data_IF_081696309707
#
_entry.id   IF_081696309707
#
_cell.length_a   1.000
_cell.length_b   1.000
_cell.length_c   1.000
_cell.angle_alpha   90.00
_cell.angle_beta   90.00
_cell.angle_gamma   90.00
#
_symmetry.space_group_name_H-M   'P 1'
#
loop_
_entity.id
_entity.type
_entity.pdbx_description
1 polymer ?
#
# COMPACT_ATOMS: atom_id res chain seq x y z
N UNK A 1 24.77 -4.44 4.32
CA UNK A 1 24.08 -5.78 4.92
C UNK A 1 22.42 -5.10 3.89
N UNK A 2 21.81 -5.24 3.19
CA UNK A 2 20.73 -5.25 3.18
C UNK A 2 19.82 -4.50 4.68
N UNK A 3 19.37 -3.37 4.44
CA UNK A 3 18.29 -2.64 5.50
C UNK A 3 17.30 -3.50 5.47
N UNK A 4 17.31 -4.49 6.89
CA UNK A 4 16.60 -5.36 7.29
C UNK A 4 15.17 -4.15 7.15
N UNK A 5 14.11 -4.16 6.16
CA UNK A 5 12.90 -3.51 6.05
C UNK A 5 12.24 -3.85 7.49
N UNK A 6 11.89 -2.71 8.30
CA UNK A 6 11.50 -2.68 9.49
C UNK A 6 9.75 -2.28 9.00
N UNK A 7 8.84 -3.12 8.87
CA UNK A 7 7.51 -2.76 8.61
C UNK A 7 6.71 -2.16 9.73
N UNK A 8 6.03 -1.01 9.25
CA UNK A 8 5.81 -0.34 9.75
C UNK A 8 4.65 -0.20 11.14
N UNK A 9 3.91 0.38 12.41
CA UNK A 9 2.83 0.19 12.64
C UNK A 9 2.73 -1.50 13.17
N UNK A 10 3.63 -2.08 13.43
CA UNK A 10 3.44 -3.63 13.24
C UNK A 10 3.03 -4.21 14.61
N UNK A 11 3.43 -3.59 15.77
CA UNK A 11 2.72 -3.49 16.83
C UNK A 11 1.17 -3.07 16.79
N UNK A 12 0.33 -2.00 16.58
CA UNK A 12 -0.72 -1.80 16.36
C UNK A 12 -1.10 -2.84 15.22
N UNK A 13 -0.38 -3.57 14.48
CA UNK A 13 -1.32 -4.05 13.19
C UNK A 13 -1.49 -5.51 14.13
N UNK A 14 -0.75 -6.03 15.38
CA UNK A 14 -1.01 -7.24 15.90
C UNK A 14 -2.12 -6.93 16.67
N UNK A 15 -2.18 -6.16 17.41
CA UNK A 15 -2.70 -5.72 18.99
C UNK A 15 -4.27 -5.80 18.57
N UNK A 16 -4.54 -4.78 17.49
CA UNK A 16 -6.04 -4.20 17.04
C UNK A 16 -6.27 -4.86 16.06
N UNK A 17 -5.68 -5.59 14.78
CA UNK A 17 -6.61 -6.09 14.12
C UNK A 17 -5.90 -7.65 14.09
N UNK A 18 -4.87 -8.21 13.72
CA UNK A 18 -4.43 -9.42 13.63
C UNK A 18 -4.65 -10.20 15.48
N UNK A 19 -4.95 -9.93 16.46
CA UNK A 19 -5.03 -10.45 17.40
C UNK A 19 -6.87 -11.01 17.49
N UNK A 20 -7.26 -9.86 17.30
CA UNK A 20 -9.14 -10.18 16.92
C UNK A 20 -9.57 -10.89 15.62
N UNK A 21 -8.79 -11.36 14.83
CA UNK A 21 -8.43 -12.35 13.97
C UNK A 21 -8.36 -13.63 14.46
N UNK A 22 -7.61 -14.01 15.10
CA UNK A 22 -7.08 -15.10 15.92
C UNK A 22 -8.05 -15.90 17.21
N UNK A 23 -9.18 -16.46 17.07
CA UNK A 23 -9.91 -17.25 18.07
C UNK A 23 -8.98 -18.23 19.17
N UNK A 24 -9.30 -18.04 20.59
CA UNK A 24 -8.87 -18.72 21.74
C UNK A 24 -8.70 -20.11 21.60
N UNK A 25 -9.64 -20.79 20.62
CA UNK A 25 -9.14 -22.17 20.26
C UNK A 25 -8.30 -22.38 19.07
N UNK A 26 -7.29 -23.62 19.94
CA UNK A 26 -6.91 -24.28 18.97
C UNK A 26 -7.68 -25.37 17.61
N UNK A 27 -8.91 -25.56 17.78
CA UNK A 27 -9.98 -25.86 16.90
C UNK A 27 -10.40 -25.06 15.98
N UNK A 28 -9.50 -24.47 14.94
CA UNK A 28 -11.04 -22.71 14.19
C UNK A 28 -10.37 -23.70 12.78
N UNK A 29 -11.29 -22.69 12.31
CA UNK A 29 -11.23 -22.72 10.35
C UNK A 29 -9.96 -22.27 10.17
N UNK A 30 -9.68 -23.09 9.13
CA UNK A 30 -8.12 -21.82 8.29
C UNK A 30 -8.40 -20.64 8.04
N UNK A 31 -7.40 -20.08 8.41
CA UNK A 31 -7.38 -18.52 8.28
C UNK A 31 -6.90 -18.07 6.54
N UNK A 32 -7.67 -17.03 6.05
CA UNK A 32 -7.43 -16.47 4.95
C UNK A 32 -7.14 -15.02 4.91
N UNK A 33 -5.53 -14.87 5.12
CA UNK A 33 -5.39 -13.42 4.77
C UNK A 33 -4.90 -12.72 3.83
N UNK A 34 -5.11 -11.29 3.23
CA UNK A 34 -4.25 -10.76 2.51
C UNK A 34 -3.55 -9.76 2.95
N UNK A 35 -2.58 -9.97 2.02
CA UNK A 35 -1.63 -8.52 2.22
C UNK A 35 -1.40 -8.06 1.06
N UNK A 36 -2.53 -6.81 0.70
CA UNK A 36 -2.51 -5.86 -0.74
C UNK A 36 -1.91 -5.34 -1.35
N UNK A 37 -0.69 -5.17 -0.34
CA UNK A 37 0.11 -4.40 -0.80
C UNK A 37 1.95 -4.80 -0.28
N UNK A 38 1.29 -6.15 -1.14
CA UNK A 38 2.85 -7.30 -0.50
C UNK A 38 4.70 -6.47 -0.25
N UNK A 39 4.81 -5.64 -1.18
CA UNK A 39 6.03 -4.89 -1.46
C UNK A 39 6.78 -5.72 -1.27
N UNK A 40 8.05 -5.63 -0.06
CA UNK A 40 8.98 -7.04 -0.01
C UNK A 40 8.93 -7.27 1.05
N UNK A 41 7.19 -7.93 1.56
CA UNK A 41 6.66 -9.45 2.23
C UNK A 41 7.04 -8.76 3.01
N UNK A 42 7.28 -7.91 3.95
CA UNK A 42 7.70 -7.61 5.48
C UNK A 42 6.60 -7.67 6.34
N UNK A 43 5.50 -7.21 5.59
CA UNK A 43 4.40 -7.16 7.20
C UNK A 43 3.88 -8.74 6.55
N UNK A 44 3.48 -9.25 5.53
CA UNK A 44 3.52 -10.93 5.49
C UNK A 44 4.09 -11.85 6.25
N UNK A 45 5.57 -11.89 6.26
CA UNK A 45 6.52 -12.61 6.93
C UNK A 45 6.01 -11.98 9.00
N UNK A 46 6.15 -11.10 9.17
CA UNK A 46 5.62 -10.69 10.53
C UNK A 46 4.25 -11.73 10.65
N UNK A 47 3.25 -11.29 10.07
CA UNK A 47 2.11 -12.15 10.06
C UNK A 47 2.10 -13.85 9.79
N UNK A 48 3.18 -14.22 8.86
CA UNK A 48 3.32 -15.51 8.78
C UNK A 48 3.68 -16.05 10.07
N UNK A 49 4.64 -15.41 11.40
CA UNK A 49 4.80 -16.10 12.58
C UNK A 49 4.09 -16.60 13.40
N UNK A 50 2.15 -16.09 13.24
CA UNK A 50 1.67 -16.16 13.95
C UNK A 50 0.51 -16.76 13.47
N UNK A 51 0.39 -17.20 12.40
CA UNK A 51 -0.59 -18.04 11.13
C UNK A 51 0.16 -19.79 11.71
N UNK A 52 -0.69 -20.44 11.59
CA UNK A 52 -0.12 -22.07 11.22
C UNK A 52 -0.31 -22.75 10.08
N UNK A 53 -0.16 -24.46 10.28
CA UNK A 53 -0.39 -24.87 9.19
C UNK A 53 -1.73 -24.70 9.07
N UNK A 54 -2.66 -24.63 7.89
CA UNK A 54 -3.43 -24.79 7.05
C UNK A 54 -3.89 -23.35 6.75
N UNK A 55 -3.61 -22.14 7.23
CA UNK A 55 -3.87 -20.75 7.19
C UNK A 55 -2.53 -20.34 5.83
N UNK A 56 -3.50 -19.51 5.23
CA UNK A 56 -3.20 -18.90 3.90
C UNK A 56 -2.69 -17.19 4.03
N UNK A 57 -2.01 -16.84 3.54
CA UNK A 57 -2.07 -15.29 3.08
C UNK A 57 -1.75 -15.57 1.69
N UNK A 58 -2.65 -14.20 1.15
CA UNK A 58 -2.85 -13.89 -0.30
C UNK A 58 -1.67 -13.06 -0.18
N UNK A 59 -0.59 -12.28 -1.19
CA UNK A 59 -0.30 -11.37 -1.11
C UNK A 59 0.10 -10.80 -2.49
N UNK A 60 -0.83 -9.54 -2.60
CA UNK A 60 -0.93 -9.16 -3.71
C UNK A 60 0.22 -7.53 -3.92
N UNK A 61 0.94 -7.69 -5.34
CA UNK A 61 2.03 -6.12 -5.76
C UNK A 61 1.15 -5.86 -6.73
N UNK A 62 1.65 -4.54 -7.56
CA UNK A 62 1.24 -4.26 -9.00
C UNK A 62 2.69 -4.28 -9.62
N UNK A 63 3.91 -4.25 -8.78
CA UNK A 63 4.87 -4.26 -9.14
C UNK A 63 5.77 -5.67 -9.22
N UNK A 64 5.75 -5.98 -10.48
CA UNK A 64 6.17 -8.18 -10.55
C UNK A 64 7.46 -8.08 -9.81
N UNK A 65 8.78 -6.80 -10.09
CA UNK A 65 9.87 -6.89 -9.27
C UNK A 65 9.72 -7.48 -7.70
N UNK A 66 8.77 -6.77 -7.20
CA UNK A 66 9.09 -6.88 -5.29
C UNK A 66 8.40 -8.52 -5.22
N UNK A 67 7.26 -9.36 -6.02
CA UNK A 67 7.12 -10.43 -6.16
C UNK A 67 8.22 -11.50 -6.40
N UNK A 68 8.99 -11.13 -7.71
CA UNK A 68 10.40 -11.53 -8.24
C UNK A 68 11.79 -11.92 -6.88
N UNK A 69 11.39 -10.53 -6.63
CA UNK A 69 12.82 -10.38 -5.54
C UNK A 69 12.44 -10.92 -4.17
N UNK A 70 11.71 -10.89 -3.40
CA UNK A 70 10.82 -11.73 -2.54
C UNK A 70 11.21 -13.28 -3.10
N UNK A 71 10.76 -13.70 -3.69
CA UNK A 71 11.17 -15.40 -4.28
C UNK A 71 12.61 -15.39 -4.24
N UNK A 72 13.39 -14.61 -4.74
CA UNK A 72 14.86 -14.78 -5.12
C UNK A 72 15.63 -14.72 -4.08
N UNK A 73 14.82 -13.98 -3.30
CA UNK A 73 15.92 -13.67 -1.68
C UNK A 73 15.17 -14.96 -0.57
N UNK A 74 14.12 -15.57 -0.87
CA UNK A 74 13.26 -16.99 -0.05
C UNK A 74 13.91 -18.09 -0.99
N UNK A 75 15.00 -18.63 -1.25
CA UNK A 75 15.27 -19.98 -1.99
C UNK A 75 14.60 -20.74 -0.93
N UNK A 76 14.95 -20.87 0.28
CA UNK A 76 14.55 -22.01 0.70
C UNK A 76 13.21 -22.25 1.41
N UNK A 77 12.16 -21.38 0.87
CA UNK A 77 10.86 -21.39 1.22
C UNK A 77 10.02 -22.64 0.46
N UNK A 78 9.47 -23.77 1.05
CA UNK A 78 9.39 -25.02 -0.03
C UNK A 78 8.11 -24.90 -1.02
N UNK A 79 8.04 -25.12 -2.33
CA UNK A 79 7.25 -24.82 -3.19
C UNK A 79 6.43 -25.87 -2.56
N UNK A 80 4.62 -24.72 -2.57
CA UNK A 80 3.57 -25.36 -2.05
C UNK A 80 3.19 -26.63 -3.16
N UNK A 81 2.93 -28.06 -2.10
CA UNK A 81 2.36 -29.26 -3.38
C UNK A 81 0.86 -28.91 -4.14
N UNK A 82 0.43 -27.55 -3.56
CA UNK A 82 -1.40 -27.51 -3.93
C UNK A 82 -1.47 -26.73 -5.12
N UNK A 83 -2.19 -27.34 -6.03
CA UNK A 83 -2.02 -27.16 -7.54
C UNK A 83 -3.09 -26.22 -7.57
N UNK A 84 -2.26 -24.98 -8.32
CA UNK A 84 -2.96 -23.76 -8.57
C UNK A 84 -4.89 -24.90 -9.69
N UNK A 85 -5.83 -23.42 -9.82
CA UNK A 85 -6.83 -24.15 -10.72
C UNK A 85 -6.42 -23.90 -11.95
N UNK A 86 -6.55 -24.51 -13.06
CA UNK A 86 -6.09 -24.30 -14.11
C UNK A 86 -6.30 -23.27 -14.83
N UNK A 87 -5.29 -22.45 -15.98
CA UNK A 87 -6.08 -21.38 -16.36
C UNK A 87 -5.63 -20.12 -15.91
N UNK A 88 -5.49 -20.05 -14.78
CA UNK A 88 -4.84 -18.77 -14.04
C UNK A 88 -3.66 -18.51 -14.34
N UNK A 89 -3.50 -16.97 -14.98
CA UNK A 89 -2.49 -16.64 -15.16
C UNK A 89 -2.19 -15.50 -14.45
N UNK A 90 -0.39 -14.98 -14.03
CA UNK A 90 -0.38 -14.15 -13.29
C UNK A 90 -0.25 -14.21 -12.07
N UNK A 91 -0.54 -15.44 -11.45
CA UNK A 91 0.02 -15.97 -9.80
C UNK A 91 1.62 -16.43 -10.01
N UNK A 92 1.92 -17.01 -8.61
CA UNK A 92 3.09 -17.29 -8.76
C UNK A 92 3.19 -18.81 -9.31
N UNK A 93 3.61 -19.21 -10.05
CA UNK A 93 3.41 -20.92 -10.38
C UNK A 93 3.22 -21.71 -9.28
N UNK A 94 3.51 -21.72 -8.31
CA UNK A 94 3.57 -22.15 -7.23
C UNK A 94 3.35 -21.85 -5.80
N UNK A 95 2.23 -22.28 -4.97
CA UNK A 95 2.25 -21.49 -3.80
C UNK A 95 3.81 -21.54 -3.32
N UNK A 96 3.99 -21.01 -1.79
CA UNK A 96 4.84 -21.32 -0.80
C UNK A 96 4.40 -21.95 0.38
N UNK A 97 5.25 -22.71 1.00
CA UNK A 97 4.95 -22.84 2.73
C UNK A 97 5.77 -22.27 3.12
N UNK A 98 5.77 -20.97 4.17
CA UNK A 98 6.64 -20.31 4.87
C UNK A 98 6.87 -21.26 6.51
N UNK A 99 7.59 -20.87 7.25
CA UNK A 99 7.99 -21.75 8.35
C UNK A 99 7.13 -21.71 9.24
N UNK A 100 6.19 -21.18 9.05
CA UNK A 100 4.92 -21.91 10.42
C UNK A 100 4.00 -22.61 9.98
N UNK A 101 4.31 -23.13 8.44
CA UNK A 101 3.58 -23.92 7.68
C UNK A 101 2.33 -23.88 7.39
N UNK A 102 1.77 -22.19 7.11
CA UNK A 102 1.42 -21.25 6.69
C UNK A 102 1.75 -21.30 5.15
N UNK A 103 0.51 -21.33 4.31
CA UNK A 103 1.00 -20.95 2.74
C UNK A 103 0.78 -19.54 2.46
N UNK A 104 1.32 -19.09 1.34
CA UNK A 104 1.91 -18.07 0.89
C UNK A 104 1.52 -18.32 -0.53
N UNK A 105 0.57 -17.55 -1.05
CA UNK A 105 0.31 -17.02 -2.63
C UNK A 105 0.34 -16.11 -2.92
N UNK A 106 1.29 -15.49 -3.75
CA UNK A 106 2.05 -14.20 -4.66
C UNK A 106 1.14 -14.21 -6.04
N UNK A 107 0.60 -12.79 -6.00
CA UNK A 107 -0.12 -12.47 -7.42
C UNK A 107 0.36 -10.99 -7.87
N UNK A 108 0.81 -11.11 -8.98
CA UNK A 108 1.01 -9.48 -9.66
C UNK A 108 -0.45 -9.25 -10.07
N UNK A 109 -0.64 -7.95 -9.68
CA UNK A 109 -1.94 -7.57 -9.45
C UNK A 109 -2.65 -6.38 -8.68
N UNK A 110 -3.71 -5.89 -8.99
CA UNK A 110 -3.95 -4.61 -7.77
C UNK A 110 -4.65 -5.02 -6.86
N UNK A 111 -4.89 -4.58 -5.71
CA UNK A 111 -5.55 -4.51 -4.61
C UNK A 111 -7.26 -4.02 -5.07
N UNK A 112 -6.97 -3.21 -5.93
CA UNK A 112 -8.60 -2.74 -6.21
C UNK A 112 -9.22 -4.00 -7.27
N UNK A 113 -8.39 -4.93 -7.32
CA UNK A 113 -9.05 -6.07 -8.66
C UNK A 113 -9.34 -7.36 -7.81
N UNK A 114 -8.86 -7.25 -6.19
CA UNK A 114 -8.91 -8.13 -5.15
C UNK A 114 -10.19 -9.24 -5.39
N UNK A 115 -11.59 -8.92 -5.65
CA UNK A 115 -12.50 -9.41 -5.57
C UNK A 115 -12.64 -10.58 -6.66
N UNK A 116 -12.21 -10.29 -7.95
CA UNK A 116 -11.55 -11.10 -9.30
C UNK A 116 -10.25 -12.14 -8.63
N UNK A 117 -9.37 -11.55 -7.98
CA UNK A 117 -8.29 -12.59 -7.58
C UNK A 117 -8.71 -13.60 -6.99
N UNK A 118 -9.60 -13.23 -5.88
CA UNK A 118 -9.89 -14.34 -5.02
C UNK A 118 -11.01 -15.46 -5.85
N UNK A 119 -11.81 -14.65 -6.65
CA UNK A 119 -12.49 -15.90 -7.06
C UNK A 119 -11.95 -16.25 -7.76
N UNK A 120 -10.84 -16.16 -8.56
CA UNK A 120 -10.43 -17.12 -9.49
C UNK A 120 -9.47 -18.52 -8.71
N UNK A 121 -9.30 -17.66 -7.25
CA UNK A 121 -8.96 -18.60 -6.35
C UNK A 121 -9.72 -19.85 -5.84
N UNK A 122 -10.72 -19.36 -6.24
CA UNK A 122 -11.95 -19.59 -5.64
C UNK A 122 -12.16 -19.83 -4.11
N UNK A 123 -11.68 -18.45 -3.41
CA UNK A 123 -11.63 -17.94 -2.11
C UNK A 123 -12.78 -17.06 -1.77
N UNK A 124 -14.06 -17.56 -1.28
CA UNK A 124 -15.13 -16.43 -0.82
C UNK A 124 -15.35 -15.54 -0.60
N UNK A 125 -14.24 -15.63 0.95
CA UNK A 125 -14.48 -14.57 1.40
C UNK A 125 -12.95 -15.15 2.59
N UNK A 126 -12.44 -13.60 2.98
CA UNK A 126 -11.15 -13.33 3.59
C UNK A 126 -11.37 -13.47 4.58
N UNK A 127 -10.56 -13.08 5.86
CA UNK A 127 -11.02 -12.63 7.43
C UNK A 127 -9.81 -11.68 7.77
N UNK A 128 -8.65 -11.58 6.99
CA UNK A 128 -8.47 -9.86 7.18
C UNK A 128 -7.65 -9.71 5.75
N UNK A 129 -7.71 -8.20 5.63
CA UNK A 129 -7.17 -7.43 4.75
C UNK A 129 -6.31 -6.27 4.88
N UNK A 130 -4.97 -6.30 5.13
CA UNK A 130 -4.07 -5.39 4.96
C UNK A 130 -3.69 -4.97 3.61
N UNK A 131 -3.83 -3.29 3.94
CA UNK A 131 -3.45 -2.53 2.89
C UNK A 131 -2.24 -1.59 3.44
N UNK A 132 -1.30 -1.43 3.16
CA UNK A 132 0.04 -0.27 3.47
C UNK A 132 -0.19 0.67 2.09
N UNK A 133 -1.00 1.61 1.84
CA UNK A 133 -0.78 2.26 1.04
C UNK A 133 0.33 3.38 0.57
N UNK A 134 0.80 3.51 -0.59
CA UNK A 134 2.22 4.40 -0.67
C UNK A 134 3.37 3.42 -1.39
N UNK A 135 4.81 4.13 -1.03
CA UNK A 135 5.86 3.67 -1.58
C UNK A 135 6.19 2.40 -0.83
N UNK A 136 6.51 1.51 -1.63
CA UNK A 136 7.31 0.50 -0.90
C UNK A 136 8.78 1.01 -0.75
N UNK A 137 9.07 0.40 0.58
CA UNK A 137 11.03 0.99 0.37
C UNK A 137 11.65 0.27 -0.37
N UNK A 138 11.58 -0.35 -1.04
CA UNK A 138 12.28 -0.87 -2.23
C UNK A 138 11.70 -0.13 -3.66
N UNK A 139 11.13 0.65 -3.44
CA UNK A 139 10.88 2.14 -4.83
C UNK A 139 11.50 2.97 -4.32
N UNK A 140 11.30 3.34 -3.02
CA UNK A 140 12.32 4.26 -2.64
C UNK A 140 13.66 4.52 -2.91
N UNK A 141 14.23 2.89 -2.60
CA UNK A 141 15.46 2.72 -2.64
C UNK A 141 15.93 2.67 -4.15
N UNK A 142 15.05 2.16 -4.82
CA UNK A 142 15.15 2.45 -6.28
C UNK A 142 15.97 3.80 -6.86
N UNK A 143 16.47 4.13 -7.43
CA UNK A 143 17.49 5.31 -7.62
C UNK A 143 17.16 5.69 -9.24
N UNK A 144 16.15 4.44 -9.90
CA UNK A 144 16.48 4.94 -11.70
C UNK A 144 14.92 4.94 -11.76
N UNK A 145 13.92 5.14 -10.91
CA UNK A 145 12.58 5.49 -11.16
C UNK A 145 12.10 6.98 -10.74
N UNK A 146 12.49 7.66 -9.68
CA UNK A 146 12.62 9.33 -9.46
C UNK A 146 11.98 9.57 -8.50
N UNK A 147 11.76 8.18 -7.44
CA UNK A 147 11.10 8.56 -6.60
C UNK A 147 11.18 9.76 -5.28
N UNK A 148 12.86 9.44 -5.21
CA UNK A 148 13.08 10.49 -4.41
C UNK A 148 14.25 11.30 -5.38
N UNK A 149 14.09 12.88 -4.94
CA UNK A 149 14.96 13.93 -5.60
C UNK A 149 16.52 13.89 -4.92
N UNK A 150 16.76 13.46 -3.60
CA UNK A 150 18.00 13.25 -3.48
C UNK A 150 19.01 12.52 -3.85
N UNK A 151 18.46 11.71 -5.17
CA UNK A 151 19.72 10.78 -6.28
C UNK A 151 18.74 11.62 -7.98
N UNK A 152 19.63 12.29 -8.63
CA UNK A 152 19.20 12.76 -9.69
C UNK A 152 18.91 11.22 -11.18
N UNK A 153 17.60 11.28 -10.62
CA UNK A 153 17.10 10.08 -12.08
C UNK A 153 15.95 10.28 -12.93
N UNK A 154 15.75 9.66 -14.05
CA UNK A 154 14.47 10.35 -14.74
C UNK A 154 13.37 10.17 -13.96
N UNK A 155 12.47 11.48 -14.20
CA UNK A 155 11.11 11.72 -13.14
C UNK A 155 10.25 10.93 -13.56
N UNK A 156 10.06 9.74 -13.75
CA UNK A 156 9.02 8.65 -14.25
C UNK A 156 8.06 8.73 -12.99
N UNK A 157 8.07 8.28 -11.61
CA UNK A 157 7.22 8.27 -10.23
C UNK A 157 6.13 7.53 -10.63
N UNK A 158 5.81 6.50 -11.85
CA UNK A 158 4.82 5.52 -11.98
C UNK A 158 5.07 4.29 -11.07
N UNK A 159 4.64 3.17 -10.59
CA UNK A 159 4.96 2.15 -10.26
C UNK A 159 4.82 0.89 -11.18
N UNK A 160 4.10 0.89 -11.87
CA UNK A 160 4.53 -0.32 -13.20
C UNK A 160 5.07 0.75 -14.30
N UNK A 161 6.16 0.48 -14.58
CA UNK A 161 6.50 1.06 -15.55
C UNK A 161 6.30 0.35 -17.42
N UNK A 162 5.63 -0.19 -17.08
CA UNK A 162 4.88 -0.83 -18.40
C UNK A 162 3.72 0.11 -19.12
N UNK A 163 3.46 0.65 -17.88
CA UNK A 163 2.03 1.10 -18.38
C UNK A 163 2.06 2.45 -18.39
N UNK A 164 0.68 3.61 -19.26
CA UNK A 164 0.46 5.25 -18.25
C UNK A 164 1.79 5.63 -18.96
N UNK A 165 1.84 7.36 -18.60
CA UNK A 165 2.36 8.47 -18.87
C UNK A 165 3.69 8.65 -17.42
N UNK A 166 4.95 8.78 -17.77
CA UNK A 166 6.08 9.48 -16.64
C UNK A 166 5.48 10.71 -16.25
N UNK A 167 5.71 10.80 -15.09
CA UNK A 167 5.97 12.19 -14.19
C UNK A 167 6.23 13.43 -15.15
N UNK A 168 7.64 13.14 -16.21
CA UNK A 168 8.12 14.49 -16.67
C UNK A 168 7.24 14.63 -18.09
N UNK A 169 6.61 13.10 -18.58
CA UNK A 169 5.86 13.68 -20.14
C UNK A 169 4.56 14.03 -19.74
N UNK A 170 4.02 13.33 -18.37
CA UNK A 170 2.63 14.36 -17.66
C UNK A 170 2.85 15.89 -17.83
N UNK A 171 3.97 16.29 -17.06
CA UNK A 171 4.38 18.06 -17.05
C UNK A 171 4.69 18.67 -17.89
N UNK A 172 4.70 17.63 -19.63
CA UNK A 172 5.21 18.14 -20.60
C UNK A 172 3.77 18.85 -21.33
N UNK A 173 2.94 17.50 -20.95
CA UNK A 173 1.28 17.63 -21.96
C UNK A 173 0.05 18.37 -21.22
N UNK A 174 0.19 18.73 -19.99
CA UNK A 174 -0.69 19.52 -19.23
C UNK A 174 -0.36 20.63 -19.00
N UNK A 175 -1.69 21.61 -19.22
CA UNK A 175 -1.77 23.34 -19.04
C UNK A 175 -1.38 23.43 -17.61
N UNK A 176 -0.61 25.04 -17.47
CA UNK A 176 -0.51 25.65 -16.35
C UNK A 176 -1.46 25.66 -15.18
N UNK A 177 -2.81 25.33 -15.24
CA UNK A 177 -3.84 25.40 -15.00
C UNK A 177 -4.05 23.84 -14.10
N UNK A 178 -4.39 22.88 -15.12
CA UNK A 178 -4.17 21.06 -14.57
C UNK A 178 -2.77 21.06 -13.83
N UNK A 179 -1.97 21.34 -13.72
CA UNK A 179 -0.50 20.92 -12.90
C UNK A 179 -0.64 22.07 -11.74
N UNK A 180 -1.41 23.37 -11.84
CA UNK A 180 -1.38 23.98 -10.49
C UNK A 180 -2.77 23.13 -9.81
N UNK A 181 -3.74 22.61 -10.21
CA UNK A 181 -4.58 22.07 -10.06
C UNK A 181 -3.94 20.77 -9.08
N UNK A 182 -3.76 19.78 -10.03
CA UNK A 182 -3.03 18.61 -8.83
C UNK A 182 -2.01 19.12 -7.97
N UNK A 183 -1.34 19.97 -8.38
CA UNK A 183 -0.30 20.33 -7.20
C UNK A 183 -1.20 20.90 -6.10
N UNK A 184 -2.19 21.49 -5.89
CA UNK A 184 -2.83 22.24 -4.96
C UNK A 184 -4.03 20.95 -3.59
N UNK A 185 -4.53 19.97 -5.20
CA UNK A 185 -5.19 18.96 -4.72
C UNK A 185 -4.38 17.90 -3.81
N UNK A 186 -3.50 17.21 -4.66
CA UNK A 186 -3.04 16.15 -4.55
C UNK A 186 -2.04 16.37 -3.69
N UNK A 187 -1.31 17.43 -3.51
CA UNK A 187 -0.24 17.80 -2.64
C UNK A 187 -0.52 18.85 -1.35
N UNK A 188 -1.45 19.13 -1.51
CA UNK A 188 -2.24 20.64 -0.41
C UNK A 188 -0.84 21.63 -0.27
N UNK A 189 -0.51 21.82 -1.26
CA UNK A 189 0.37 22.68 -1.38
C UNK A 189 -0.36 24.21 -2.16
N UNK A 190 0.20 25.52 -1.41
CA UNK A 190 -0.76 26.66 -1.48
C UNK A 190 0.21 27.66 -2.92
N UNK A 191 1.32 26.80 -2.85
CA UNK A 191 2.24 27.87 -3.57
C UNK A 191 1.89 26.95 -4.99
N UNK A 192 1.04 26.04 -5.35
CA UNK A 192 0.68 25.13 -6.80
C UNK A 192 0.47 26.02 -7.86
N UNK A 193 0.13 27.18 -7.81
CA UNK A 193 0.28 28.18 -9.41
C UNK A 193 1.48 28.75 -9.53
N UNK A 194 1.84 28.95 -8.25
CA UNK A 194 3.74 29.79 -8.47
C UNK A 194 4.70 28.50 -9.55
N UNK A 195 4.14 27.56 -8.27
CA UNK A 195 5.18 26.25 -8.65
C UNK A 195 4.85 25.64 -10.20
N UNK A 196 3.55 25.49 -10.73
CA UNK A 196 3.33 25.15 -12.29
C UNK A 196 3.30 25.98 -13.29
N UNK A 197 3.33 27.85 -12.85
CA UNK A 197 4.00 28.88 -13.77
C UNK A 197 5.26 28.77 -13.84
N UNK A 198 6.30 27.87 -12.79
CA UNK A 198 7.56 27.97 -13.36
C UNK A 198 7.78 26.69 -13.82
N UNK A 199 6.82 25.89 -13.64
CA UNK A 199 7.36 24.10 -14.52
C UNK A 199 7.06 24.85 -16.25
N UNK A 200 6.22 25.26 -16.06
CA UNK A 200 5.44 25.85 -17.78
C UNK A 200 6.86 26.45 -18.36
N UNK A 201 7.37 27.60 -17.56
CA UNK A 201 8.06 28.07 -17.75
C UNK A 201 9.47 27.60 -18.33
N UNK A 202 9.95 26.71 -17.14
CA UNK A 202 11.11 25.86 -17.32
C UNK A 202 11.41 24.87 -18.76
N UNK A 203 10.10 24.29 -18.94
CA UNK A 203 9.45 23.55 -19.79
C UNK A 203 9.37 24.03 -21.18
N UNK A 204 9.79 25.47 -21.80
CA UNK A 204 9.69 26.05 -22.62
C UNK A 204 10.87 26.01 -23.48
N UNK A 205 11.96 25.99 -22.62
CA UNK A 205 13.20 26.06 -23.07
C UNK A 205 14.42 25.17 -22.91
N UNK A 206 13.78 24.51 -21.47
CA UNK A 206 14.76 23.00 -21.33
C UNK A 206 13.89 22.25 -20.17
N UNK A 207 13.34 21.32 -21.23
CA UNK A 207 12.03 20.28 -20.49
C UNK A 207 12.62 19.86 -19.14
N UNK A 208 11.71 20.06 -18.05
CA UNK A 208 12.11 18.58 -16.96
C UNK A 208 12.01 17.08 -17.23
N UNK A 209 12.97 16.66 -16.77
CA UNK A 209 13.27 15.04 -17.08
C UNK A 209 13.46 14.58 -16.13
N UNK A 210 14.54 15.20 -15.09
CA UNK A 210 14.76 14.53 -13.83
C UNK A 210 14.08 14.74 -12.87
N UNK A 211 14.62 14.33 -11.73
CA UNK A 211 14.03 14.08 -10.11
C UNK A 211 14.34 15.63 -9.56
N UNK A 212 16.10 16.01 -10.05
CA UNK A 212 16.85 16.80 -9.36
C UNK A 212 16.88 18.19 -9.98
N UNK A 213 16.25 18.28 -11.13
CA UNK A 213 15.57 19.38 -12.16
C UNK A 213 14.54 19.80 -11.75
N UNK A 214 13.71 18.75 -11.14
CA UNK A 214 12.35 19.45 -10.85
C UNK A 214 12.37 20.00 -8.91
N UNK A 215 13.24 19.37 -8.80
CA UNK A 215 13.82 19.89 -7.20
C UNK A 215 14.44 20.84 -7.00
N UNK A 216 15.23 21.01 -7.97
CA UNK A 216 16.40 22.48 -7.94
C UNK A 216 15.03 23.66 -8.45
N UNK A 217 14.50 23.09 -9.47
CA UNK A 217 13.61 24.66 -10.23
C UNK A 217 12.39 24.77 -8.83
N UNK A 218 12.06 24.18 -8.07
CA UNK A 218 11.25 24.41 -6.91
C UNK A 218 11.55 24.88 -6.04
N UNK A 219 13.02 24.45 -5.61
CA UNK A 219 13.98 25.04 -4.48
C UNK A 219 14.73 26.71 -4.58
N UNK A 220 14.63 26.92 -6.25
CA UNK A 220 14.61 28.32 -6.87
C UNK A 220 13.41 29.30 -6.29
N UNK A 221 12.26 29.03 -6.58
CA UNK A 221 11.02 29.96 -6.25
C UNK A 221 10.58 30.06 -4.69
N UNK A 222 10.96 28.75 -3.92
CA UNK A 222 10.73 28.27 -2.41
C UNK A 222 11.55 27.93 -1.57
N UNK A 223 11.62 28.96 -0.13
CA UNK A 223 12.09 28.27 0.57
C UNK A 223 12.61 26.77 0.53
N UNK A 224 14.13 26.36 0.68
CA UNK A 224 13.89 24.63 1.10
C UNK A 224 13.88 24.96 2.07
N UNK A 225 14.65 23.28 2.46
CA UNK A 225 14.41 22.42 4.39
C UNK A 225 14.82 23.93 5.13
N UNK A 226 13.71 24.50 5.64
CA UNK A 226 13.83 24.94 7.35
C UNK A 226 14.01 23.82 8.17
N UNK A 227 14.55 24.36 9.05
CA UNK A 227 14.73 23.73 10.23
C UNK A 227 13.04 22.94 11.00
N UNK A 228 13.27 21.47 10.84
CA UNK A 228 11.62 21.26 11.35
C UNK A 228 10.39 20.81 10.29
N UNK A 229 11.13 21.46 9.49
CA UNK A 229 9.62 21.41 8.13
C UNK A 229 10.07 20.64 7.06
N UNK A 230 9.58 19.73 6.18
CA UNK A 230 9.11 18.99 5.24
C UNK A 230 10.07 19.84 3.64
N UNK A 231 10.69 19.12 3.05
CA UNK A 231 10.76 19.68 1.97
C UNK A 231 9.99 20.10 1.07
N UNK A 232 10.49 21.64 0.49
CA UNK A 232 8.94 22.04 -0.57
C UNK A 232 9.04 21.52 -1.64
N UNK A 233 9.59 20.85 -2.18
CA UNK A 233 9.51 19.64 -3.41
C UNK A 233 8.64 18.59 -3.14
N UNK A 234 8.90 18.28 -1.68
CA UNK A 234 8.04 16.92 -1.45
C UNK A 234 7.04 16.85 -1.62
N UNK A 235 5.68 17.82 -1.55
CA UNK A 235 4.16 17.93 -1.89
C UNK A 235 4.45 17.76 -3.47
N UNK A 236 5.22 18.50 -4.08
CA UNK A 236 5.02 18.47 -5.63
C UNK A 236 5.05 16.89 -5.95
N UNK A 237 6.29 16.20 -5.31
CA UNK A 237 6.35 14.77 -5.85
C UNK A 237 5.37 14.28 -5.44
N UNK A 238 4.67 13.93 -4.43
CA UNK A 238 3.73 13.71 -3.96
C UNK A 238 2.44 14.02 -4.66
N UNK A 239 2.11 15.30 -5.21
CA UNK A 239 0.81 15.33 -6.05
C UNK A 239 1.10 14.39 -7.31
N UNK A 240 2.19 14.91 -7.97
CA UNK A 240 2.69 13.82 -9.61
C UNK A 240 2.41 12.97 -9.23
N UNK A 241 3.31 11.87 -8.40
CA UNK A 241 2.97 10.32 -7.87
C UNK A 241 1.59 9.92 -7.47
N UNK A 242 0.54 10.64 -7.12
CA UNK A 242 -0.45 10.29 -7.08
C UNK A 242 -1.84 10.57 -8.29
N UNK A 243 -0.98 11.68 -9.04
CA UNK A 243 -1.42 11.79 -10.14
C UNK A 243 -1.21 10.68 -11.81
N UNK A 244 -0.01 10.30 -11.85
CA UNK A 244 0.67 9.42 -12.91
C UNK A 244 0.22 7.85 -12.20
N UNK A 245 -0.20 7.88 -10.89
CA UNK A 245 -0.24 6.24 -10.29
C UNK A 245 -1.91 6.33 -10.38
N UNK A 246 -2.73 7.18 -10.38
CA UNK A 246 -4.56 7.38 -9.85
C UNK A 246 -4.61 6.96 -8.62
N UNK A 247 -3.95 7.55 -7.77
CA UNK A 247 -3.76 6.44 -6.50
C UNK A 247 -4.54 6.76 -5.67
N UNK A 248 -5.54 7.76 -5.23
CA UNK A 248 -6.75 7.80 -4.95
C UNK A 248 -7.99 7.22 -5.58
N UNK A 249 -8.48 7.36 -6.83
CA UNK A 249 -9.01 6.55 -7.78
C UNK A 249 -9.17 5.26 -7.56
N UNK A 250 -7.59 4.41 -6.76
CA UNK A 250 -7.71 3.17 -6.67
C UNK A 250 -7.88 2.99 -5.13
N UNK A 251 -7.70 3.84 -4.48
CA UNK A 251 -8.01 3.54 -2.86
C UNK A 251 -9.48 3.66 -2.82
N UNK A 252 -10.00 4.40 -3.50
CA UNK A 252 -11.93 5.06 -3.73
C UNK A 252 -12.51 3.27 -4.18
N UNK A 253 -12.42 2.89 -5.18
CA UNK A 253 -12.84 1.87 -5.82
C UNK A 253 -12.17 0.28 -5.20
N UNK A 254 -11.18 0.47 -3.70
CA UNK A 254 -10.45 -0.60 -3.25
C UNK A 254 -11.82 -0.74 -2.08
N UNK A 255 -12.23 0.45 -1.87
CA UNK A 255 -12.94 0.79 -0.66
C UNK A 255 -14.11 0.40 -0.55
N UNK A 256 -14.84 0.62 -2.12
CA UNK A 256 -15.98 0.49 -2.01
C UNK A 256 -15.89 -1.44 -1.79
N UNK A 257 -15.88 -2.07 -2.73
CA UNK A 257 -15.67 -3.46 -3.10
C UNK A 257 -15.05 -4.59 -1.81
N UNK A 258 -14.16 -3.88 -1.36
CA UNK A 258 -13.45 -4.90 -0.14
C UNK A 258 -14.38 -5.28 0.97
N UNK A 259 -14.99 -4.54 1.53
CA UNK A 259 -16.06 -4.66 2.42
C UNK A 259 -16.86 -6.02 2.21
N UNK A 260 -17.48 -6.37 0.61
CA UNK A 260 -17.83 -7.34 0.40
C UNK A 260 -16.97 -8.80 0.15
N UNK A 261 -15.98 -8.74 -0.12
CA UNK A 261 -14.58 -10.30 0.81
C UNK A 261 -14.37 -10.51 1.85
N UNK A 262 -14.96 -9.85 2.89
CA UNK A 262 -14.96 -9.96 4.18
C UNK A 262 -15.29 -11.08 4.73
N UNK A 263 -15.20 -11.89 5.31
CA UNK A 263 -15.88 -12.92 6.37
C UNK A 263 -17.02 -12.41 7.21
N UNK A 264 -18.34 -12.46 6.92
CA UNK A 264 -19.29 -12.53 8.05
C UNK A 264 -19.50 -13.30 8.73
N UNK A 265 -18.86 -12.87 10.19
CA UNK A 265 -19.26 -13.98 10.85
C UNK A 265 -20.82 -14.31 11.16
N UNK A 266 -21.53 -15.47 11.09
CA UNK A 266 -22.58 -15.75 11.60
C UNK A 266 -23.13 -16.15 13.05
N UNK A 267 -23.65 -15.42 13.65
CA UNK A 267 -24.27 -15.98 14.97
C UNK A 267 -24.64 -17.17 15.22
N UNK A 268 -24.13 -17.95 15.39
CA UNK A 268 -24.45 -19.32 16.06
C UNK A 268 -24.44 -19.38 17.43
N UNK A 269 -24.95 -20.41 17.84
CA UNK A 269 -25.27 -20.90 19.51
C UNK A 269 -23.61 -21.10 19.89
N UNK A 270 -22.85 -21.34 18.75
CA UNK A 270 -21.62 -21.86 19.49
C UNK A 270 -20.51 -21.15 18.35
N UNK A 271 -19.95 -19.95 19.02
CA UNK A 271 -19.16 -19.06 18.28
C UNK A 271 -17.52 -19.40 18.47
N UNK A 272 -17.43 -20.03 19.32
CA UNK A 272 -15.94 -20.87 20.15
C UNK A 272 -15.16 -20.96 19.07
N UNK A 273 -15.16 -21.79 18.09
CA UNK A 273 -14.25 -22.59 16.92
C UNK A 273 -14.57 -21.78 16.03
N UNK A 274 -15.96 -20.42 15.71
CA UNK A 274 -15.84 -19.68 14.23
C UNK A 274 -14.33 -19.10 14.17
N UNK A 275 -13.99 -18.34 13.52
CA UNK A 275 -13.25 -17.03 13.10
C UNK A 275 -13.91 -16.00 13.78
N UNK A 276 -13.58 -14.94 14.22
CA UNK A 276 -14.64 -13.57 14.52
C UNK A 276 -14.81 -12.88 12.83
N UNK A 277 -15.81 -12.23 12.75
CA UNK A 277 -16.25 -11.37 11.59
C UNK A 277 -14.35 -10.72 10.97
N UNK A 278 -14.78 -10.78 9.46
CA UNK A 278 -13.39 -10.61 8.66
C UNK A 278 -13.05 -9.03 9.08
N UNK A 279 -11.77 -8.22 9.27
CA UNK A 279 -11.26 -7.31 9.46
C UNK A 279 -10.39 -6.81 8.25
N UNK A 280 -11.01 -5.08 7.92
CA UNK A 280 -9.75 -4.21 6.86
C UNK A 280 -8.91 -3.34 8.05
N UNK A 281 -7.92 -3.65 7.80
CA UNK A 281 -6.65 -2.51 8.30
C UNK A 281 -5.79 -1.82 6.94
N UNK A 282 -5.83 -0.63 7.19
CA UNK A 282 -5.50 0.38 6.14
C UNK A 282 -4.19 1.29 6.89
N UNK A 283 -3.30 1.31 5.89
CA UNK A 283 -2.01 1.96 6.67
C UNK A 283 -2.03 3.12 5.54
N UNK A 284 -2.14 4.22 6.49
CA UNK A 284 -2.23 5.66 5.01
C UNK A 284 -0.97 6.91 5.61
N UNK A 285 -0.24 7.35 4.58
CA UNK A 285 0.83 8.22 5.02
C UNK A 285 -0.03 9.94 4.37
N UNK A 286 -0.64 9.60 4.02
CA UNK A 286 -0.66 11.38 3.94
C UNK A 286 -2.59 11.74 3.92
N UNK A 287 -2.44 12.98 4.09
CA UNK A 287 -3.82 13.21 5.19
C UNK A 287 -5.12 13.24 3.85
N UNK A 288 -4.81 12.70 2.72
CA UNK A 288 -6.10 12.68 1.41
C UNK A 288 -6.43 11.39 1.45
N UNK A 289 -5.17 10.16 1.36
CA UNK A 289 -5.59 8.80 1.91
C UNK A 289 -5.93 8.56 3.27
N UNK A 290 -5.76 9.07 4.17
CA UNK A 290 -6.28 9.18 5.58
C UNK A 290 -7.74 9.41 5.40
N UNK A 291 -8.14 10.59 5.21
CA UNK A 291 -9.32 11.29 4.91
C UNK A 291 -10.51 10.05 4.28
N UNK A 292 -10.03 9.67 3.35
CA UNK A 292 -11.08 8.66 2.20
C UNK A 292 -11.15 7.44 3.02
N UNK A 293 -10.16 6.74 3.37
CA UNK A 293 -10.57 6.03 4.68
C UNK A 293 -11.21 5.70 5.54
N UNK A 294 -10.77 7.12 6.17
CA UNK A 294 -11.84 7.64 7.10
C UNK A 294 -13.42 7.55 6.69
N UNK A 295 -13.42 8.09 6.00
CA UNK A 295 -15.05 8.57 5.44
C UNK A 295 -15.68 7.29 5.25
N UNK A 296 -14.84 6.67 4.04
CA UNK A 296 -15.30 5.35 3.48
C UNK A 296 -16.00 4.07 5.06
N UNK A 297 -14.74 4.12 5.83
CA UNK A 297 -15.08 3.02 6.93
C UNK A 297 -16.29 3.80 7.57
N UNK A 298 -16.19 4.98 7.84
CA UNK A 298 -18.06 5.36 8.83
C UNK A 298 -18.86 5.75 8.04
N UNK A 299 -19.02 5.42 6.45
CA UNK A 299 -20.20 5.64 5.92
C UNK A 299 -20.49 4.84 5.38
N UNK A 300 -20.08 3.20 5.56
CA UNK A 300 -20.06 2.06 5.00
C UNK A 300 -21.17 1.23 5.62
N UNK A 301 -22.21 1.21 5.73
CA UNK A 301 -23.48 0.13 7.11
C UNK A 301 -22.46 -1.12 7.13
N UNK A 302 -21.68 -1.96 5.87
CA UNK A 302 -20.95 -3.00 6.20
C UNK A 302 -19.94 -3.04 7.27
N UNK A 303 -19.21 -1.89 7.58
CA UNK A 303 -18.23 -1.83 8.36
C UNK A 303 -18.93 -1.06 9.41
N UNK A 304 -18.26 -1.88 11.00
CA UNK A 304 -17.87 -1.40 11.84
C UNK A 304 -16.66 -0.88 12.36
N UNK A 305 -16.60 0.53 12.43
CA UNK A 305 -15.20 1.16 12.65
C UNK A 305 -14.73 0.52 14.17
N UNK A 306 -13.30 -0.18 13.97
CA UNK A 306 -13.04 -0.07 15.47
C UNK A 306 -11.86 1.02 15.96
N UNK A 307 -11.25 2.01 15.15
CA UNK A 307 -10.51 3.02 15.51
C UNK A 307 -11.21 4.13 15.23
N UNK A 308 -11.48 5.08 16.08
CA UNK A 308 -12.49 6.00 15.97
C UNK A 308 -11.40 7.29 15.85
N UNK A 309 -9.98 7.01 16.05
CA UNK A 309 -8.86 7.59 16.02
C UNK A 309 -8.01 6.69 15.55
N UNK A 310 -7.14 7.16 14.17
CA UNK A 310 -6.13 6.14 13.61
C UNK A 310 -5.08 6.37 14.83
N UNK A 311 -4.52 4.59 14.62
CA UNK A 311 -3.50 4.04 15.67
C UNK A 311 -2.60 5.10 14.67
N UNK A 312 -1.47 4.96 15.73
CA UNK A 312 -0.36 5.85 14.91
C UNK A 312 1.16 5.30 15.54
N UNK A 313 2.36 5.22 14.67
CA UNK A 313 3.76 5.16 15.47
C UNK A 313 4.22 5.67 17.03
N UNK A 314 4.37 4.73 17.51
CA UNK A 314 5.29 5.38 19.00
C UNK A 314 6.45 5.83 18.51
N UNK A 315 7.17 6.61 19.72
CA UNK A 315 8.00 7.31 19.67
C UNK A 315 9.32 7.14 19.68
N UNK A 316 9.19 5.65 20.23
CA UNK A 316 10.44 4.37 19.39
C UNK A 316 10.39 3.83 18.70
N UNK A 317 9.25 3.87 17.83
CA UNK A 317 9.14 2.97 16.40
C UNK A 317 9.44 4.43 15.69
N UNK A 318 9.33 5.24 15.72
CA UNK A 318 9.73 6.80 14.65
C UNK A 318 10.97 6.73 14.65
N UNK A 319 11.52 6.66 16.39
CA UNK A 319 13.16 6.97 15.58
C UNK A 319 14.26 6.00 15.41
N UNK A 320 13.09 4.82 15.38
CA UNK A 320 14.14 3.33 14.71
C UNK A 320 13.40 3.07 13.30
N UNK A 321 12.73 3.79 13.04
CA UNK A 321 11.88 3.75 11.76
C UNK A 321 11.18 5.06 10.82
N UNK A 322 11.70 6.34 10.91
CA UNK A 322 11.33 7.69 10.24
C UNK A 322 10.50 7.58 9.56
N UNK A 323 10.38 5.91 8.67
CA UNK A 323 8.99 6.20 7.56
C UNK A 323 7.36 6.29 8.80
N UNK A 324 7.50 5.36 9.23
CA UNK A 324 6.50 5.13 10.54
C UNK A 324 5.81 6.51 11.10
N UNK A 325 6.18 7.76 10.48
CA UNK A 325 5.98 9.03 11.73
C UNK A 325 4.92 9.30 10.52
N UNK A 326 4.84 9.34 9.83
CA UNK A 326 3.43 9.85 9.03
C UNK A 326 2.43 8.41 9.26
N UNK A 327 2.95 7.63 9.07
CA UNK A 327 1.74 6.17 8.95
C UNK A 327 0.27 6.02 9.78
N UNK A 328 -0.65 6.05 9.48
CA UNK A 328 -1.81 6.23 10.09
C UNK A 328 -2.93 4.81 9.37
N UNK A 329 -2.87 4.11 11.14
CA UNK A 329 -3.89 2.75 10.70
C UNK A 329 -5.18 2.89 11.28
N UNK A 330 -6.01 2.73 10.17
CA UNK A 330 -6.95 2.37 10.63
C UNK A 330 -7.94 0.81 10.41
N UNK A 331 -8.86 0.69 11.12
CA UNK A 331 -9.13 -0.96 11.30
C UNK A 331 -10.84 -0.75 11.34
N UNK A 332 -11.03 -1.82 10.23
CA UNK A 332 -13.12 -1.56 10.12
C UNK A 332 -13.41 -3.61 10.74
N UNK A 333 -14.61 -3.99 11.15
CA UNK A 333 -14.82 -5.09 10.84
C UNK A 333 -16.05 -5.34 10.50
N UNK A 334 -16.22 -6.60 9.80
CA UNK A 334 -17.46 -6.85 8.76
C UNK A 334 -18.43 -6.91 9.76
N UNK A 335 -19.80 -6.12 9.46
CA UNK A 335 -20.71 -6.63 10.11
C UNK A 335 -22.15 -6.74 8.80
N UNK A 336 -23.19 -6.99 9.28
CA UNK A 336 -24.43 -7.80 8.95
C UNK A 336 -25.22 -6.57 8.22
#
# INVERSE_FOLDING_TARGET
MPSIHIPVLLEPIFTHWLDGLLPETQDRDPLVIVDGTFGGGGHTLEIAKRLRAGDCIVGIDRDPQAILQFIALHPEFPVSKFQMPEGLTGWSPHGMVLPSGCQLWLSCGSYCNLSELLAGLRIPSVHGILLDLGLSSDQLADQQRGFSFRVDAPLDLRFDPTGGIPAFKWLQHHSEKEIADAIYQFGEERFSRRIARAIIEQNRTSPIETSKQLADLIHRILPGRVHGRVDSATRTFQALRIVVNRELEHVQAALERLPGTLHLSQGGLDNSAKPPAGRLAIISFHSLEDRLVKNAMRDDPRLKNLTKKPLVASEAEIAANPRSRSAKLRIAERQA
#
